data_IF_032941257909
#
_entry.id   IF_032941257909
#
_cell.length_a   1.000
_cell.length_b   1.000
_cell.length_c   1.000
_cell.angle_alpha   90.00
_cell.angle_beta   90.00
_cell.angle_gamma   90.00
#
_symmetry.space_group_name_H-M   'P 1'
#
loop_
_entity.id
_entity.type
_entity.pdbx_description
1 polymer ?
#
# COMPACT_ATOMS: atom_id res chain seq x y z
N UNK A 1 -3.57 -52.06 -1.94
CA UNK A 1 -4.55 -50.98 -0.97
C UNK A 1 -3.43 -50.50 -0.38
N UNK A 2 -2.71 -50.88 0.72
CA UNK A 2 -1.75 -49.92 1.89
C UNK A 2 -0.79 -49.74 0.99
N UNK A 3 0.09 -49.64 0.44
CA UNK A 3 1.30 -49.27 -0.56
C UNK A 3 1.26 -48.18 -1.41
N UNK A 4 -0.03 -48.18 -1.95
CA UNK A 4 -0.46 -47.06 -2.79
C UNK A 4 -0.80 -45.56 -2.12
N UNK A 5 -1.83 -46.14 -0.83
CA UNK A 5 -1.77 -45.05 -0.13
C UNK A 5 -0.68 -44.19 0.80
N UNK A 6 0.07 -44.86 1.04
CA UNK A 6 1.36 -44.64 1.54
C UNK A 6 2.58 -44.19 0.41
N UNK A 7 2.29 -44.05 -0.88
CA UNK A 7 3.37 -43.17 -1.95
C UNK A 7 2.10 -42.29 -2.18
N UNK A 8 1.00 -41.97 -2.07
CA UNK A 8 0.27 -40.82 -2.49
C UNK A 8 0.08 -40.02 -0.79
N UNK A 9 0.86 -40.79 0.30
CA UNK A 9 0.64 -39.42 1.43
C UNK A 9 2.42 -39.34 1.04
N UNK A 10 3.31 -39.66 0.48
CA UNK A 10 4.31 -39.27 0.44
C UNK A 10 4.51 -38.06 -0.45
N UNK A 11 3.98 -38.34 -1.64
CA UNK A 11 3.88 -37.50 -2.67
C UNK A 11 3.29 -36.55 -2.11
N UNK A 12 2.12 -36.15 -1.64
CA UNK A 12 1.69 -35.05 -1.25
C UNK A 12 2.37 -34.36 0.01
N UNK A 13 3.17 -35.26 0.91
CA UNK A 13 3.63 -34.62 1.73
C UNK A 13 5.19 -33.80 1.16
N UNK A 14 5.73 -34.64 0.27
CA UNK A 14 6.67 -33.22 -1.03
C UNK A 14 6.32 -32.42 -1.72
N UNK A 15 5.45 -32.20 -2.01
CA UNK A 15 4.33 -31.35 -2.86
C UNK A 15 3.99 -30.03 -1.83
N UNK A 16 3.61 -30.46 -0.40
CA UNK A 16 3.29 -29.69 0.02
C UNK A 16 4.59 -29.03 0.91
N UNK A 17 6.02 -29.73 1.05
CA UNK A 17 6.75 -29.44 1.32
C UNK A 17 7.64 -28.03 0.47
N UNK A 18 7.62 -28.32 -1.13
CA UNK A 18 7.74 -27.43 -2.09
C UNK A 18 7.03 -26.19 -2.08
N UNK A 19 5.51 -26.50 -1.71
CA UNK A 19 4.97 -25.01 -1.48
C UNK A 19 5.55 -24.32 -0.34
N UNK A 20 5.87 -24.63 0.88
CA UNK A 20 6.62 -24.41 2.09
C UNK A 20 7.28 -23.34 1.82
N UNK A 21 8.38 -23.30 0.82
CA UNK A 21 9.33 -22.42 0.65
C UNK A 21 9.11 -21.10 -0.18
N UNK A 22 7.91 -20.23 0.17
CA UNK A 22 6.95 -19.18 0.09
C UNK A 22 7.64 -18.23 0.68
N UNK A 23 8.21 -17.28 0.50
CA UNK A 23 8.90 -16.17 1.17
C UNK A 23 7.58 -15.61 2.47
N UNK A 24 7.81 -15.90 3.83
CA UNK A 24 6.60 -15.60 4.44
C UNK A 24 6.66 -13.59 4.42
N UNK A 25 5.74 -13.45 4.24
CA UNK A 25 5.60 -11.78 4.48
C UNK A 25 6.26 -10.80 5.74
N UNK A 26 7.14 -9.79 5.07
CA UNK A 26 8.01 -9.19 6.56
C UNK A 26 6.63 -8.85 7.26
N UNK A 27 7.75 -9.32 8.67
CA UNK A 27 6.37 -9.01 9.58
C UNK A 27 6.69 -7.17 9.98
N UNK A 28 7.50 -6.65 9.17
CA UNK A 28 7.93 -5.10 9.70
C UNK A 28 8.30 -4.96 8.45
N UNK A 29 8.02 -3.36 8.21
CA UNK A 29 9.12 -2.79 6.88
C UNK A 29 8.60 -1.01 7.05
N UNK A 30 9.91 -0.75 6.96
CA UNK A 30 10.42 0.69 7.73
C UNK A 30 10.46 2.01 5.99
N UNK A 31 9.19 2.63 5.68
CA UNK A 31 9.35 3.61 4.67
C UNK A 31 9.71 4.87 5.22
N UNK A 32 11.07 4.98 4.70
CA UNK A 32 11.38 6.60 5.10
C UNK A 32 10.96 7.54 3.56
N UNK A 33 10.60 8.25 4.65
CA UNK A 33 10.02 9.83 3.97
C UNK A 33 7.83 9.55 3.68
N UNK A 34 7.47 10.45 4.31
CA UNK A 34 6.11 10.32 3.92
C UNK A 34 5.51 11.19 2.65
N UNK A 35 6.35 11.66 1.34
CA UNK A 35 5.50 12.34 0.54
C UNK A 35 4.82 11.30 -0.11
N UNK A 36 4.32 12.16 -1.95
CA UNK A 36 3.21 11.06 -2.30
C UNK A 36 4.10 9.27 -1.92
N UNK A 37 5.37 9.55 -3.00
CA UNK A 37 5.56 8.14 -3.25
C UNK A 37 5.76 6.90 -1.86
N UNK A 38 6.66 7.63 -0.93
CA UNK A 38 6.33 7.23 0.60
C UNK A 38 4.56 6.81 1.36
N UNK A 39 4.04 7.42 0.90
CA UNK A 39 1.99 7.51 1.28
C UNK A 39 2.16 6.37 0.36
N UNK A 40 2.48 6.57 -0.85
CA UNK A 40 1.65 5.24 -1.57
C UNK A 40 2.20 4.23 -2.03
N UNK A 41 3.37 4.19 -1.34
CA UNK A 41 4.41 2.49 -1.29
C UNK A 41 3.89 2.00 0.23
N UNK A 42 3.77 2.87 1.15
CA UNK A 42 3.17 2.50 2.16
C UNK A 42 1.56 2.04 2.07
N UNK A 43 0.72 2.39 1.61
CA UNK A 43 -0.91 2.27 0.90
C UNK A 43 -0.41 0.72 -0.03
N UNK A 44 0.08 0.44 -0.58
CA UNK A 44 0.21 -0.42 -1.37
C UNK A 44 1.14 -2.01 -0.78
N UNK A 45 1.68 -1.68 -0.20
CA UNK A 45 2.46 -2.41 1.15
C UNK A 45 1.31 -3.24 1.69
N UNK A 46 0.59 -1.72 2.66
CA UNK A 46 -0.48 -2.99 3.19
C UNK A 46 -1.77 -3.55 2.23
N UNK A 47 -1.90 -3.46 1.30
CA UNK A 47 -3.26 -4.10 0.30
C UNK A 47 -2.43 -5.13 -0.24
N UNK A 48 -1.21 -5.00 -0.20
CA UNK A 48 -0.47 -6.26 -1.25
C UNK A 48 -0.27 -7.74 -0.19
N UNK A 49 0.39 -7.32 1.52
CA UNK A 49 0.63 -8.02 2.66
C UNK A 49 -0.34 -8.25 3.47
N UNK A 50 -1.82 -7.58 3.55
CA UNK A 50 -2.79 -7.13 4.53
C UNK A 50 -2.69 -6.64 5.94
N UNK A 51 -3.18 -6.78 6.57
CA UNK A 51 -3.01 -6.04 7.79
C UNK A 51 -2.62 -6.46 8.92
N UNK A 52 -1.47 -7.89 8.64
CA UNK A 52 -0.40 -8.07 9.99
C UNK A 52 0.78 -7.92 9.78
N UNK A 53 1.27 -7.15 8.49
CA UNK A 53 2.23 -7.00 8.36
C UNK A 53 2.44 -5.14 8.98
N UNK A 54 3.73 -4.82 9.94
CA UNK A 54 3.35 -3.58 10.39
C UNK A 54 4.32 -2.59 9.27
N UNK A 55 3.39 -1.42 9.33
CA UNK A 55 4.13 -0.48 8.26
C UNK A 55 4.49 0.68 9.47
N UNK A 56 5.82 0.98 9.47
CA UNK A 56 6.16 2.24 10.26
C UNK A 56 7.00 3.45 9.07
N UNK A 57 6.68 4.76 8.92
CA UNK A 57 6.17 5.37 8.06
C UNK A 57 6.96 6.64 8.91
N UNK A 58 8.30 6.95 8.30
CA UNK A 58 9.14 7.84 8.81
C UNK A 58 9.55 9.33 8.13
N UNK A 59 8.55 10.35 8.63
CA UNK A 59 8.97 11.49 8.11
C UNK A 59 9.61 12.70 9.53
N UNK A 60 10.66 13.33 8.56
CA UNK A 60 11.52 14.66 9.07
C UNK A 60 10.76 15.75 9.17
N UNK A 61 9.84 15.90 8.44
CA UNK A 61 9.39 17.58 7.85
C UNK A 61 7.61 17.56 8.14
N UNK A 62 6.94 17.84 6.63
CA UNK A 62 5.78 17.75 6.17
C UNK A 62 5.49 16.46 5.76
N UNK A 63 4.19 16.03 6.23
CA UNK A 63 3.95 14.43 5.55
C UNK A 63 3.04 15.55 4.45
N UNK A 64 3.43 14.79 3.18
CA UNK A 64 3.01 15.41 1.46
C UNK A 64 3.93 15.80 0.95
N UNK A 65 5.63 15.90 1.84
CA UNK A 65 6.34 16.40 1.15
C UNK A 65 6.40 17.55 0.08
N UNK A 66 6.45 16.93 -1.00
CA UNK A 66 6.17 18.44 -2.06
C UNK A 66 5.58 18.52 -2.85
N UNK A 67 3.99 17.63 -2.11
CA UNK A 67 2.64 18.14 -2.56
C UNK A 67 2.11 19.10 -1.33
N UNK A 68 2.77 20.20 -1.65
CA UNK A 68 2.38 21.27 -0.34
C UNK A 68 1.79 22.08 -0.61
N UNK A 69 0.38 22.67 0.06
CA UNK A 69 -0.13 23.89 0.16
C UNK A 69 0.09 24.69 0.80
N UNK A 70 -0.09 25.72 0.68
CA UNK A 70 0.28 27.26 1.69
C UNK A 70 -0.73 27.93 1.65
N UNK A 71 -0.92 28.92 3.17
CA UNK A 71 -2.01 29.73 3.18
C UNK A 71 -1.39 31.36 3.13
N UNK A 72 -2.13 31.75 1.88
CA UNK A 72 -2.00 33.38 2.18
C UNK A 72 -3.13 33.75 2.29
N UNK A 73 -3.20 34.71 2.72
CA UNK A 73 -4.65 35.65 2.97
C UNK A 73 -6.10 35.06 3.41
N UNK A 74 -5.71 33.70 4.12
CA UNK A 74 -6.88 32.46 3.69
C UNK A 74 -7.20 32.08 2.75
N UNK A 75 -7.13 31.82 1.60
CA UNK A 75 -6.75 31.47 0.05
C UNK A 75 -5.59 30.18 0.06
N UNK A 76 -5.72 29.56 -0.50
CA UNK A 76 -4.65 28.44 -0.74
C UNK A 76 -3.88 28.14 -1.80
N UNK A 77 -2.72 27.76 -2.15
CA UNK A 77 -2.03 27.60 -2.87
C UNK A 77 -1.14 26.42 -2.86
N UNK A 78 -1.21 25.65 -4.16
CA UNK A 78 0.39 25.04 -4.42
C UNK A 78 1.45 25.60 -4.36
N UNK A 79 2.19 25.14 -3.13
CA UNK A 79 3.41 25.94 -2.98
C UNK A 79 4.73 24.82 -3.76
N UNK A 80 4.55 23.39 -4.02
CA UNK A 80 4.88 22.46 -4.75
C UNK A 80 4.37 21.97 -5.82
N UNK A 81 3.72 20.66 -6.18
CA UNK A 81 3.10 20.29 -7.19
C UNK A 81 1.79 20.85 -7.84
N UNK A 82 1.67 21.23 -8.26
CA UNK A 82 0.50 22.45 -8.61
C UNK A 82 0.06 22.03 -9.79
N UNK A 83 0.30 20.95 -10.94
CA UNK A 83 -0.28 20.70 -12.04
C UNK A 83 0.61 19.59 -12.65
N UNK A 84 -0.80 18.42 -13.06
CA UNK A 84 -0.07 17.46 -13.30
C UNK A 84 -0.57 16.94 -14.94
N UNK A 85 -0.05 16.48 -15.95
CA UNK A 85 -0.38 16.35 -17.27
C UNK A 85 -1.16 15.02 -17.32
N UNK A 86 -1.89 15.36 -18.03
CA UNK A 86 -3.36 14.32 -18.84
C UNK A 86 -2.73 13.19 -18.97
N UNK A 87 -1.82 13.10 -19.76
CA UNK A 87 -1.40 11.79 -19.94
C UNK A 87 -0.70 11.07 -18.93
N UNK A 88 -0.08 11.72 -17.67
CA UNK A 88 0.03 11.07 -16.44
C UNK A 88 -0.49 9.85 -15.97
N UNK A 89 -0.70 8.65 -16.65
CA UNK A 89 -1.85 7.94 -16.80
C UNK A 89 -1.56 7.35 -15.06
N UNK A 90 -0.53 7.16 -14.44
CA UNK A 90 -0.03 6.28 -13.36
C UNK A 90 -0.73 7.35 -12.26
N UNK A 91 -0.24 8.58 -11.99
CA UNK A 91 -1.19 9.32 -11.32
C UNK A 91 -2.39 9.70 -11.31
N UNK A 92 -2.92 9.71 -12.86
CA UNK A 92 -4.59 9.69 -13.17
C UNK A 92 -5.22 8.69 -12.29
N UNK A 93 -4.61 7.46 -12.31
CA UNK A 93 -5.42 6.44 -11.63
C UNK A 93 -5.21 6.33 -10.28
N UNK A 94 -4.05 6.68 -9.83
CA UNK A 94 -3.61 7.18 -8.22
C UNK A 94 -4.77 8.04 -7.79
N UNK A 95 -5.01 9.13 -8.33
CA UNK A 95 -5.88 10.37 -7.94
C UNK A 95 -7.09 9.69 -7.44
N UNK A 96 -8.01 8.84 -8.58
CA UNK A 96 -8.96 7.98 -8.96
C UNK A 96 -9.22 7.29 -7.88
N UNK A 97 -8.19 6.00 -7.41
CA UNK A 97 -7.67 5.18 -5.91
C UNK A 97 -8.31 6.09 -4.88
N UNK A 98 -8.25 7.28 -4.42
CA UNK A 98 -7.51 8.17 -3.50
C UNK A 98 -8.70 8.74 -3.29
N UNK A 99 -9.59 9.42 -4.28
CA UNK A 99 -10.95 9.56 -4.46
C UNK A 99 -12.22 9.02 -3.83
N UNK A 100 -12.36 7.81 -4.15
CA UNK A 100 -12.94 6.62 -4.12
C UNK A 100 -13.26 6.26 -2.63
N UNK A 101 -11.83 5.98 -1.93
CA UNK A 101 -11.32 5.99 -0.95
C UNK A 101 -12.13 7.13 0.03
N UNK A 102 -12.14 8.59 -0.18
CA UNK A 102 -12.59 9.21 0.75
C UNK A 102 -13.94 9.21 0.65
N UNK A 103 -14.69 9.01 -0.50
CA UNK A 103 -16.14 8.76 -0.51
C UNK A 103 -16.37 8.07 0.74
N UNK A 104 -15.95 6.65 1.05
CA UNK A 104 -16.40 5.38 1.61
C UNK A 104 -15.73 5.96 3.18
N UNK A 105 -15.08 7.11 2.93
CA UNK A 105 -14.85 7.32 4.54
C UNK A 105 -15.60 8.40 5.71
N UNK A 106 -16.19 9.15 4.58
CA UNK A 106 -17.42 10.08 4.88
C UNK A 106 -18.54 9.62 5.21
N UNK A 107 -19.14 8.36 4.42
CA UNK A 107 -20.11 7.14 4.60
C UNK A 107 -19.88 6.42 5.65
N UNK A 108 -18.73 6.56 6.21
CA UNK A 108 -18.62 5.67 7.40
C UNK A 108 -18.99 6.71 8.48
N UNK A 109 -18.01 7.56 8.85
CA UNK A 109 -18.39 8.87 9.56
C UNK A 109 -19.88 9.41 10.16
N UNK A 110 -20.68 8.92 9.31
CA UNK A 110 -22.04 9.28 9.10
C UNK A 110 -23.32 8.27 9.74
N UNK A 111 -22.73 7.22 10.30
CA UNK A 111 -23.46 5.77 10.37
C UNK A 111 -22.92 5.50 11.72
#
# INVERSE_FOLDING_TARGET
MARAAALLAVLAALLAAAAAGGDAPPGKIAVVGAGIGGSAVAHFLQQHFGPRVQIDVYEKGTVGGRLATISVNKQHYESGAASFHSLSLHMQDFVKLLDGAAETREGKELA
#
